data_IF_307394658261
#
_entry.id   IF_307394658261
#
_cell.length_a   1.000
_cell.length_b   1.000
_cell.length_c   1.000
_cell.angle_alpha   90.00
_cell.angle_beta   90.00
_cell.angle_gamma   90.00
#
_symmetry.space_group_name_H-M   'P 1'
#
loop_
_entity.id
_entity.type
_entity.pdbx_description
1 polymer ?
#
# COMPACT_ATOMS: atom_id res chain seq x y z
N UNK A 1 -7.68 12.90 11.10
CA UNK A 1 -8.27 11.75 10.41
C UNK A 1 -8.03 10.84 9.23
N UNK A 2 -7.13 10.35 9.50
CA UNK A 2 -6.62 9.55 8.30
C UNK A 2 -6.59 10.68 6.91
N UNK A 3 -7.30 11.08 6.26
CA UNK A 3 -7.65 11.89 4.79
C UNK A 3 -6.83 13.25 5.36
N UNK A 4 -6.40 14.01 6.39
CA UNK A 4 -5.27 15.08 6.72
C UNK A 4 -3.84 14.70 6.11
N UNK A 5 -3.73 13.78 6.62
CA UNK A 5 -1.92 13.34 6.79
C UNK A 5 -2.12 12.31 5.06
N UNK A 6 -2.88 11.72 4.51
CA UNK A 6 -2.88 11.32 3.17
C UNK A 6 -3.16 12.58 2.40
N UNK A 7 -3.82 13.50 2.35
CA UNK A 7 -4.02 14.56 1.28
C UNK A 7 -1.89 15.61 1.72
N UNK A 8 -1.77 15.47 2.54
CA UNK A 8 -0.62 16.14 2.16
C UNK A 8 0.82 15.37 2.02
N UNK A 9 0.55 14.28 2.20
CA UNK A 9 1.50 13.14 1.98
C UNK A 9 1.32 13.04 0.28
N UNK A 10 0.54 12.58 -0.67
CA UNK A 10 -0.10 12.74 -1.90
C UNK A 10 0.58 14.11 -2.47
N UNK A 11 -0.15 15.32 -1.91
CA UNK A 11 0.96 16.60 -2.25
C UNK A 11 2.42 16.34 -2.56
N UNK A 12 3.49 16.24 -1.74
CA UNK A 12 4.90 15.81 -1.67
C UNK A 12 5.28 14.49 -2.58
N UNK A 13 4.67 14.00 -3.03
CA UNK A 13 5.00 12.73 -3.80
C UNK A 13 4.30 13.35 -5.49
N UNK A 14 3.89 13.71 -5.57
CA UNK A 14 3.45 14.07 -7.56
C UNK A 14 4.33 14.78 -7.78
N UNK A 15 5.31 15.42 -7.04
CA UNK A 15 6.10 16.69 -7.84
C UNK A 15 7.84 15.76 -8.15
N UNK A 16 8.00 14.62 -7.81
CA UNK A 16 8.86 14.18 -7.68
C UNK A 16 9.17 13.48 -9.80
N UNK A 17 9.74 14.45 -10.76
CA UNK A 17 9.60 13.79 -12.23
C UNK A 17 10.63 12.74 -12.23
N UNK A 18 11.19 12.18 -11.87
CA UNK A 18 12.05 11.26 -11.83
C UNK A 18 11.49 9.38 -11.76
N UNK A 19 11.50 8.27 -12.70
CA UNK A 19 11.01 7.20 -11.93
C UNK A 19 11.94 6.85 -10.83
N UNK A 20 10.60 6.09 -10.16
CA UNK A 20 11.79 5.26 -9.06
C UNK A 20 12.31 4.23 -10.03
N UNK A 21 13.21 4.65 -9.05
CA UNK A 21 14.41 3.38 -9.03
C UNK A 21 14.07 1.70 -8.50
N UNK A 22 15.14 1.38 -8.94
CA UNK A 22 14.65 -0.53 -8.69
C UNK A 22 15.16 -0.69 -7.53
N UNK A 23 14.55 -1.55 -6.57
CA UNK A 23 15.03 -2.02 -5.08
C UNK A 23 15.97 -3.60 -5.20
N UNK A 24 15.76 -3.86 -6.74
CA UNK A 24 16.57 -5.24 -7.05
C UNK A 24 16.21 -6.47 -6.35
N UNK A 25 16.90 -7.02 -5.50
CA UNK A 25 16.40 -8.02 -5.01
C UNK A 25 16.11 -8.21 -3.35
N UNK A 26 15.96 -6.77 -3.71
CA UNK A 26 15.58 -6.55 -1.91
C UNK A 26 13.68 -6.79 -1.03
N UNK A 27 13.59 -7.84 -0.47
CA UNK A 27 12.65 -8.41 0.49
C UNK A 27 11.79 -6.73 -0.22
N UNK A 28 10.33 -7.11 -0.64
CA UNK A 28 9.41 -6.20 -0.48
C UNK A 28 7.95 -6.15 -0.14
N UNK A 29 7.56 -6.18 0.50
CA UNK A 29 6.19 -6.35 1.57
C UNK A 29 5.53 -5.09 1.29
N UNK A 30 4.08 -5.20 0.29
CA UNK A 30 3.45 -3.67 0.53
C UNK A 30 2.33 -4.38 1.03
N UNK A 31 1.38 -3.98 2.31
CA UNK A 31 0.33 -3.86 2.48
C UNK A 31 -0.74 -2.88 2.27
N UNK A 32 -1.46 -3.10 1.41
CA UNK A 32 -2.69 -1.90 0.61
C UNK A 32 -3.92 -2.36 1.25
N UNK A 33 -5.03 -1.24 1.28
CA UNK A 33 -6.07 -1.45 1.81
C UNK A 33 -7.14 -1.86 0.97
N UNK A 34 -8.03 -2.81 1.52
CA UNK A 34 -9.06 -3.58 0.50
C UNK A 34 -10.71 -3.19 0.78
N UNK A 35 -10.24 -2.42 2.11
CA UNK A 35 -12.28 -2.21 2.02
C UNK A 35 -13.22 -2.07 1.00
N UNK A 36 -13.63 -2.37 0.33
CA UNK A 36 -15.30 -1.69 -0.67
C UNK A 36 -14.96 0.14 -0.80
N UNK A 37 -14.81 0.11 -1.95
CA UNK A 37 -15.07 1.83 -1.95
C UNK A 37 -16.66 2.42 -1.64
N UNK A 38 -16.90 3.51 -1.03
CA UNK A 38 -17.99 3.82 -0.68
C UNK A 38 -18.25 5.69 -0.69
N UNK A 39 -19.62 6.01 -1.84
CA UNK A 39 -19.24 7.21 -2.20
C UNK A 39 -19.25 8.05 -0.58
N UNK A 40 -19.01 9.56 -0.87
CA UNK A 40 -18.32 10.58 0.17
C UNK A 40 -19.82 11.56 -0.41
N UNK A 41 -20.70 11.77 0.39
CA UNK A 41 -21.72 12.95 -0.74
C UNK A 41 -21.64 14.45 0.22
N UNK A 42 -20.87 14.17 1.29
CA UNK A 42 -20.31 15.28 2.04
C UNK A 42 -19.00 16.21 1.54
N UNK A 43 -17.97 15.52 0.65
CA UNK A 43 -17.10 15.68 0.21
C UNK A 43 -17.20 15.60 -1.53
N UNK A 44 -18.55 15.45 -1.74
CA UNK A 44 -18.80 15.17 -3.30
C UNK A 44 -18.24 14.39 -4.32
N UNK A 45 -17.93 13.29 -3.74
CA UNK A 45 -17.37 12.16 -4.28
C UNK A 45 -18.20 11.05 -4.57
N UNK A 46 -18.41 10.70 -6.10
CA UNK A 46 -19.44 9.62 -6.27
C UNK A 46 -19.06 8.31 -5.86
N UNK A 47 -19.78 7.32 -5.63
CA UNK A 47 -19.01 6.01 -6.11
C UNK A 47 -18.33 5.92 -7.34
N UNK A 48 -18.46 5.86 -8.42
CA UNK A 48 -18.08 6.23 -9.48
C UNK A 48 -16.49 7.11 -9.49
N UNK A 49 -16.69 8.08 -8.72
CA UNK A 49 -14.98 8.58 -8.40
C UNK A 49 -14.22 7.63 -7.42
N UNK A 50 -14.99 6.91 -6.25
CA UNK A 50 -14.30 6.16 -5.34
C UNK A 50 -13.84 4.79 -5.66
N UNK A 51 -14.54 4.06 -7.31
CA UNK A 51 -14.20 3.61 -7.64
C UNK A 51 -13.01 3.36 -8.86
N UNK A 52 -12.64 4.97 -9.56
CA UNK A 52 -11.90 4.90 -10.48
C UNK A 52 -10.43 5.83 -9.69
N UNK A 53 -10.57 6.05 -8.13
CA UNK A 53 -9.61 5.99 -7.35
C UNK A 53 -9.19 4.93 -6.89
N UNK A 54 -9.82 3.74 -6.82
CA UNK A 54 -9.64 2.74 -5.90
C UNK A 54 -8.48 1.78 -7.45
N UNK A 55 -9.20 2.15 -8.50
CA UNK A 55 -8.45 1.18 -9.92
C UNK A 55 -7.31 1.74 -10.04
N UNK A 56 -7.19 3.28 -9.94
CA UNK A 56 -5.74 4.06 -9.82
C UNK A 56 -4.72 3.70 -8.49
N UNK A 57 -5.42 3.36 -7.56
CA UNK A 57 -4.45 3.05 -5.99
C UNK A 57 -4.02 1.49 -6.73
N UNK A 58 -4.96 0.47 -6.52
CA UNK A 58 -4.58 -0.55 -7.26
C UNK A 58 -3.12 -0.95 -7.96
N UNK A 59 -3.04 0.05 -8.83
CA UNK A 59 -2.21 -0.26 -10.24
C UNK A 59 -0.86 0.83 -9.56
N UNK A 60 -0.97 1.42 -8.78
CA UNK A 60 0.19 2.79 -8.04
C UNK A 60 0.65 1.39 -6.91
N UNK A 61 -0.03 0.26 -6.57
CA UNK A 61 0.45 -0.71 -5.18
C UNK A 61 1.58 -1.75 -6.13
N UNK A 62 0.30 -2.19 -7.33
CA UNK A 62 1.30 -2.78 -8.03
C UNK A 62 2.56 -2.19 -8.63
N UNK A 63 2.97 -1.47 -8.91
CA UNK A 63 3.97 -0.84 -9.71
C UNK A 63 4.76 -0.60 -8.29
N UNK A 64 4.25 -0.38 -6.94
CA UNK A 64 5.31 -0.25 -6.31
C UNK A 64 5.74 -1.75 -5.88
N UNK A 65 5.04 -2.86 -6.30
CA UNK A 65 5.92 -4.09 -5.64
C UNK A 65 6.86 -4.36 -6.83
N UNK A 66 6.21 -3.88 -8.16
CA UNK A 66 7.77 -4.14 -9.07
C UNK A 66 8.63 -3.35 -9.20
N UNK A 67 9.75 -2.77 -8.43
CA UNK A 67 10.66 -2.06 -7.12
C UNK A 67 11.30 -3.39 -6.99
N UNK A 68 11.07 -4.14 -7.04
CA UNK A 68 11.88 -5.29 -6.38
C UNK A 68 11.30 -6.49 -6.84
N UNK A 69 12.39 -7.28 -7.61
CA UNK A 69 12.33 -9.19 -8.32
C UNK A 69 11.45 -9.57 -6.99
N UNK A 70 11.82 -9.62 -5.63
CA UNK A 70 10.86 -10.20 -4.74
C UNK A 70 9.72 -9.40 -4.34
N UNK A 71 8.78 -8.91 -4.50
CA UNK A 71 7.84 -7.40 -4.50
C UNK A 71 6.97 -8.74 -4.05
N UNK A 72 5.94 -8.36 -2.94
CA UNK A 72 4.76 -8.71 -3.07
C UNK A 72 3.54 -7.94 -2.44
N UNK A 73 2.54 -8.31 -2.69
CA UNK A 73 1.19 -7.45 -2.61
C UNK A 73 0.43 -8.15 -1.50
N UNK A 74 -0.28 -7.79 -0.25
CA UNK A 74 -1.21 -8.40 0.54
C UNK A 74 -2.25 -7.14 0.97
N UNK A 75 -3.66 -7.55 0.41
CA UNK A 75 -4.87 -6.46 0.40
C UNK A 75 -5.43 -7.06 1.76
N UNK A 76 -5.72 -5.89 2.64
CA UNK A 76 -6.50 -6.08 3.69
C UNK A 76 -7.56 -6.05 3.66
N UNK A 77 -8.20 -6.22 2.98
CA UNK A 77 -9.71 -6.68 3.05
C UNK A 77 -10.87 -6.02 4.32
N UNK A 78 -10.41 -6.19 5.70
CA UNK A 78 -11.22 -5.62 6.38
C UNK A 78 -10.83 -4.22 6.79
N UNK A 79 -9.56 -4.06 5.84
CA UNK A 79 -9.09 -2.48 6.45
C UNK A 79 -9.13 -1.45 4.85
N UNK A 80 -9.50 0.23 5.89
CA UNK A 80 -9.26 1.26 4.73
C UNK A 80 -7.56 1.51 5.21
N UNK A 81 -7.43 3.07 4.47
CA UNK A 81 -5.92 3.30 4.73
C UNK A 81 -4.97 2.92 6.49
N UNK A 82 -5.58 2.95 7.02
CA UNK A 82 -5.09 2.74 8.44
C UNK A 82 -4.90 1.40 9.34
N UNK A 83 -4.10 0.36 8.33
CA UNK A 83 -4.28 -1.13 8.05
C UNK A 83 -3.69 -1.65 10.07
N UNK A 84 -2.39 -1.16 10.31
CA UNK A 84 -1.61 -1.13 11.62
C UNK A 84 -2.63 -1.15 12.85
N UNK A 85 -3.91 -0.17 12.66
CA UNK A 85 -4.97 -0.08 13.50
C UNK A 85 -6.77 -1.06 13.42
N UNK A 86 -6.66 -1.21 12.20
CA UNK A 86 -7.76 -2.04 11.92
C UNK A 86 -7.74 -3.32 11.84
N UNK A 87 -6.62 -3.50 10.97
CA UNK A 87 -5.99 -5.13 11.36
C UNK A 87 -4.70 -5.53 11.16
N UNK A 88 -4.28 -5.14 12.61
CA UNK A 88 -2.89 -5.04 13.15
C UNK A 88 -2.63 -6.52 13.23
N UNK A 89 -3.07 -7.42 12.99
CA UNK A 89 -2.79 -9.19 12.96
C UNK A 89 -1.79 -8.88 11.56
N UNK A 90 -2.42 -8.56 10.80
CA UNK A 90 -2.07 -8.89 9.38
C UNK A 90 -0.52 -8.15 9.44
N UNK A 91 -0.07 -6.95 10.12
CA UNK A 91 1.28 -6.03 9.76
C UNK A 91 1.95 -7.25 10.57
N UNK A 92 1.66 -7.62 11.88
CA UNK A 92 2.39 -8.75 12.68
C UNK A 92 2.86 -9.13 12.19
N UNK A 93 2.07 -10.34 11.02
CA UNK A 93 2.17 -11.65 10.53
C UNK A 93 3.39 -11.21 9.35
N UNK A 94 2.90 -10.20 8.53
CA UNK A 94 4.20 -9.77 7.66
C UNK A 94 5.41 -9.37 7.96
N UNK A 95 5.64 -8.76 8.80
CA UNK A 95 6.68 -8.18 9.82
C UNK A 95 7.56 -9.80 9.90
N UNK A 96 6.60 -10.58 11.11
CA UNK A 96 7.34 -12.14 11.46
C UNK A 96 7.76 -12.65 10.00
N UNK A 97 7.07 -13.01 9.11
CA UNK A 97 7.37 -13.33 7.67
C UNK A 97 8.22 -12.84 7.32
N UNK A 98 8.55 -11.45 6.78
CA UNK A 98 9.77 -10.98 6.48
C UNK A 98 10.92 -11.33 6.89
N UNK A 99 10.87 -11.17 8.46
CA UNK A 99 12.20 -11.47 9.57
C UNK A 99 12.69 -12.32 9.48
N UNK A 100 11.92 -13.30 9.24
CA UNK A 100 12.62 -15.05 9.14
C UNK A 100 12.97 -14.92 7.42
N UNK A 101 12.77 -14.36 6.44
CA UNK A 101 12.71 -15.00 4.90
C UNK A 101 14.54 -14.32 5.31
N UNK A 102 14.65 -13.00 5.83
CA UNK A 102 16.11 -11.90 5.31
C UNK A 102 16.99 -13.46 6.62
N UNK A 103 16.94 -13.09 7.54
CA UNK A 103 17.35 -14.46 8.69
C UNK A 103 18.10 -15.70 8.01
N UNK A 104 16.81 -16.26 7.46
CA UNK A 104 16.91 -17.96 6.18
C UNK A 104 18.17 -17.45 5.45
N UNK A 105 18.28 -16.01 4.82
CA UNK A 105 18.80 -15.57 3.35
C UNK A 105 20.39 -15.37 4.09
N UNK A 106 20.45 -15.03 5.12
CA UNK A 106 22.05 -14.89 5.69
C UNK A 106 22.74 -16.17 6.12
N UNK A 107 22.19 -16.44 6.16
CA UNK A 107 22.50 -18.10 6.73
C UNK A 107 22.65 -19.22 5.89
N UNK A 108 23.14 -18.59 4.43
CA UNK A 108 23.26 -19.61 2.99
C UNK A 108 24.80 -18.92 2.78
#
# INVERSE_FOLDING_TARGET
>A
MSVYWELESFQEEVFDEEAPGTLGDLPLFVLSEGKIPEAVPDAGITLEDALAQRAVWDTLQDELTALSSKGQRTIAEGSGHVIQFEQPSIVIEKIVEMVKLIRQSDSG
#
